data_IF_020409881149
#
_entry.id   IF_020409881149
#
_cell.length_a   1.000
_cell.length_b   1.000
_cell.length_c   1.000
_cell.angle_alpha   90.00
_cell.angle_beta   90.00
_cell.angle_gamma   90.00
#
_symmetry.space_group_name_H-M   'P 1'
#
loop_
_entity.id
_entity.type
_entity.pdbx_description
1 polymer ?
#
# COMPACT_ATOMS: atom_id res chain seq x y z
N UNK A 1 -58.08 -21.32 5.18
CA UNK A 1 -56.74 -22.17 5.01
C UNK A 1 -57.00 -23.39 3.90
N UNK A 2 -55.96 -23.79 3.25
CA UNK A 2 -55.93 -24.64 2.43
C UNK A 2 -55.32 -25.69 3.32
N UNK A 3 -53.98 -25.15 3.89
CA UNK A 3 -53.13 -26.04 4.05
C UNK A 3 -52.67 -25.46 5.69
N UNK A 4 -52.35 -26.67 6.90
CA UNK A 4 -52.29 -26.63 8.00
C UNK A 4 -50.34 -26.88 8.17
N UNK A 5 -50.00 -26.14 8.68
CA UNK A 5 -48.38 -26.54 8.22
C UNK A 5 -47.55 -26.51 10.00
N UNK A 6 -46.42 -27.40 10.05
CA UNK A 6 -46.11 -27.29 11.52
C UNK A 6 -44.59 -27.75 11.25
N UNK A 7 -43.78 -27.04 12.00
CA UNK A 7 -42.38 -27.49 12.25
C UNK A 7 -42.23 -28.30 12.73
N UNK A 8 -41.31 -29.43 13.06
CA UNK A 8 -41.09 -30.44 13.68
C UNK A 8 -40.26 -29.83 15.34
N UNK A 9 -39.22 -28.70 14.76
CA UNK A 9 -38.49 -27.85 16.01
C UNK A 9 -39.68 -26.50 16.21
N UNK A 10 -39.80 -25.85 16.99
CA UNK A 10 -39.93 -24.35 17.29
C UNK A 10 -38.21 -23.55 16.98
N UNK A 11 -37.35 -24.09 17.56
CA UNK A 11 -36.01 -23.54 17.22
C UNK A 11 -34.96 -24.46 16.55
N UNK A 12 -34.16 -23.90 15.81
CA UNK A 12 -32.91 -25.15 14.97
C UNK A 12 -32.02 -23.79 14.81
N UNK A 13 -31.28 -24.57 15.48
CA UNK A 13 -29.58 -24.31 15.55
C UNK A 13 -28.82 -24.46 14.40
N UNK A 14 -28.13 -23.02 14.04
CA UNK A 14 -26.88 -24.06 12.54
C UNK A 14 -25.68 -23.12 12.68
N UNK A 15 -24.64 -23.99 12.43
CA UNK A 15 -22.83 -23.70 12.51
C UNK A 15 -22.86 -23.01 11.53
N UNK A 16 -22.42 -22.07 11.18
CA UNK A 16 -21.93 -21.55 9.60
C UNK A 16 -20.81 -22.63 9.13
N UNK A 17 -21.28 -22.77 7.82
CA UNK A 17 -20.40 -23.48 7.33
C UNK A 17 -20.38 -25.07 7.41
N UNK A 18 -21.99 -25.30 7.56
CA UNK A 18 -22.52 -26.59 8.16
C UNK A 18 -23.79 -26.79 7.53
N UNK A 19 -24.44 -27.96 7.20
CA UNK A 19 -25.62 -28.20 6.94
C UNK A 19 -26.57 -28.84 7.88
N UNK A 20 -27.42 -28.33 8.15
CA UNK A 20 -28.20 -28.44 9.07
C UNK A 20 -29.85 -29.00 8.75
N UNK A 21 -30.38 -29.91 8.97
CA UNK A 21 -31.59 -30.14 8.43
C UNK A 21 -33.05 -30.47 9.47
N UNK A 22 -33.92 -29.59 9.05
CA UNK A 22 -35.52 -29.60 10.46
C UNK A 22 -36.70 -29.96 8.88
N UNK A 23 -37.55 -30.47 9.99
CA UNK A 23 -38.86 -31.19 9.03
C UNK A 23 -39.76 -30.17 9.37
N UNK A 24 -40.87 -30.21 8.21
CA UNK A 24 -41.67 -29.33 8.09
C UNK A 24 -43.04 -30.64 7.43
N UNK A 25 -43.84 -30.45 8.05
CA UNK A 25 -44.95 -31.25 8.28
C UNK A 25 -46.26 -30.37 7.54
N UNK A 26 -46.82 -30.47 6.72
CA UNK A 26 -48.06 -30.03 5.25
C UNK A 26 -49.03 -30.85 5.26
N UNK A 27 -50.20 -30.93 6.23
CA UNK A 27 -51.24 -31.02 5.81
C UNK A 27 -52.63 -30.82 4.77
N UNK A 28 -53.19 -31.66 4.06
CA UNK A 28 -54.40 -30.52 3.44
C UNK A 28 -55.47 -30.69 4.04
N UNK A 29 -56.05 -29.86 3.74
CA UNK A 29 -57.54 -28.87 4.63
C UNK A 29 -58.49 -28.85 3.71
N UNK A 30 -58.10 -29.71 2.24
CA UNK A 30 -59.07 -29.02 1.16
C UNK A 30 -59.71 -30.63 1.19
N UNK A 31 -60.59 -30.62 0.20
CA UNK A 31 -61.80 -31.55 -0.60
C UNK A 31 -61.52 -32.71 -1.30
N UNK A 32 -59.55 -31.45 -2.62
CA UNK A 32 -59.59 -32.10 -3.82
C UNK A 32 -57.72 -32.50 -3.01
N UNK A 33 -57.56 -32.79 -4.07
CA UNK A 33 -55.81 -33.24 -4.18
C UNK A 33 -54.91 -32.59 -4.52
N UNK A 34 -54.05 -31.97 -3.32
CA UNK A 34 -53.48 -30.37 -4.10
C UNK A 34 -52.02 -30.65 -3.94
N UNK A 35 -51.67 -29.40 -4.53
CA UNK A 35 -50.30 -29.95 -4.81
C UNK A 35 -49.16 -28.86 -4.29
N UNK A 36 -48.46 -28.92 -3.40
CA UNK A 36 -47.65 -27.95 -2.73
C UNK A 36 -46.49 -27.68 -2.86
N UNK A 37 -46.40 -26.21 -3.68
CA UNK A 37 -44.70 -26.07 -3.90
C UNK A 37 -44.47 -25.13 -2.50
N UNK A 38 -42.46 -25.06 -2.34
CA UNK A 38 -42.29 -24.36 -1.04
C UNK A 38 -41.32 -23.18 -1.55
N UNK A 39 -41.76 -22.03 -0.76
CA UNK A 39 -40.65 -21.08 -1.00
C UNK A 39 -40.64 -20.42 -0.04
N UNK A 40 -39.02 -20.35 0.31
CA UNK A 40 -38.79 -19.95 1.43
C UNK A 40 -38.37 -17.97 1.41
N UNK A 41 -38.91 -17.31 3.04
CA UNK A 41 -38.58 -16.35 3.17
C UNK A 41 -38.06 -15.70 4.27
N UNK A 42 -37.29 -14.60 4.03
CA UNK A 42 -36.49 -13.87 5.00
C UNK A 42 -35.02 -14.16 4.82
N UNK A 43 -34.26 -13.60 5.91
CA UNK A 43 -32.95 -13.76 5.75
C UNK A 43 -32.45 -15.05 5.38
N UNK A 44 -32.98 -15.98 5.76
CA UNK A 44 -32.64 -17.39 5.53
C UNK A 44 -33.11 -17.86 4.40
N UNK A 45 -33.43 -17.29 2.97
CA UNK A 45 -33.79 -17.99 1.65
C UNK A 45 -32.28 -18.04 0.95
N UNK A 46 -31.36 -17.26 1.19
CA UNK A 46 -30.31 -17.24 0.24
C UNK A 46 -29.60 -18.98 0.60
N UNK A 47 -29.48 -19.40 1.63
CA UNK A 47 -29.13 -20.23 2.49
C UNK A 47 -29.80 -21.51 2.69
N UNK A 48 -31.24 -21.70 2.39
CA UNK A 48 -32.40 -22.71 2.62
C UNK A 48 -33.01 -22.98 1.88
N UNK A 49 -32.87 -24.22 1.28
CA UNK A 49 -34.06 -25.25 0.43
C UNK A 49 -34.69 -26.01 0.83
N UNK A 50 -36.08 -26.38 0.21
CA UNK A 50 -37.07 -27.62 1.39
C UNK A 50 -36.78 -28.64 -0.01
N UNK A 51 -36.88 -29.92 0.30
CA UNK A 51 -37.16 -31.04 -0.21
C UNK A 51 -37.93 -32.36 0.11
N UNK A 52 -38.79 -32.70 -0.85
CA UNK A 52 -39.07 -32.23 -1.77
C UNK A 52 -39.60 -30.97 -2.48
N UNK A 53 -38.81 -30.16 -3.67
CA UNK A 53 -39.85 -28.77 -3.71
C UNK A 53 -41.29 -28.91 -4.17
N UNK A 54 -41.57 -30.33 -4.31
CA UNK A 54 -43.45 -30.14 -4.88
C UNK A 54 -43.61 -31.26 -4.25
N UNK A 55 -44.97 -31.31 -2.80
CA UNK A 55 -45.71 -32.44 -2.96
C UNK A 55 -47.05 -32.15 -2.55
N UNK A 56 -47.59 -33.25 -3.40
CA UNK A 56 -49.14 -33.76 -3.65
C UNK A 56 -49.65 -34.42 -2.38
N UNK A 57 -50.09 -34.45 -1.99
CA UNK A 57 -51.10 -35.12 -0.98
C UNK A 57 -52.61 -35.08 -1.51
N UNK A 58 -53.84 -35.98 -0.70
CA UNK A 58 -54.48 -36.10 -0.99
C UNK A 58 -55.49 -35.39 0.72
N UNK A 59 -56.81 -35.09 -0.02
CA UNK A 59 -57.84 -34.57 0.98
C UNK A 59 -57.74 -35.13 2.64
N UNK A 60 -57.15 -34.60 3.19
CA UNK A 60 -57.50 -34.88 5.02
C UNK A 60 -55.25 -35.84 5.24
N UNK A 61 -54.83 -35.76 4.38
CA UNK A 61 -53.55 -36.25 4.72
C UNK A 61 -52.55 -35.62 4.62
N UNK A 62 -51.10 -36.19 5.25
CA UNK A 62 -50.13 -35.17 5.87
C UNK A 62 -48.56 -35.95 4.69
N UNK A 63 -47.87 -35.65 4.81
CA UNK A 63 -46.88 -35.55 3.70
C UNK A 63 -45.83 -34.25 4.82
N UNK A 64 -44.06 -35.01 4.70
CA UNK A 64 -43.10 -34.39 5.24
C UNK A 64 -42.41 -33.62 4.11
N UNK A 65 -41.95 -32.62 4.58
CA UNK A 65 -40.78 -32.17 3.69
C UNK A 65 -39.26 -31.48 4.62
N UNK A 66 -38.42 -31.99 4.20
CA UNK A 66 -36.96 -31.54 4.46
C UNK A 66 -36.71 -30.03 4.02
N UNK A 67 -36.31 -29.45 5.47
CA UNK A 67 -35.40 -27.77 4.98
C UNK A 67 -34.41 -28.07 5.28
N UNK A 68 -33.34 -27.99 4.46
CA UNK A 68 -32.07 -27.64 4.58
C UNK A 68 -31.48 -26.58 4.60
N UNK A 69 -30.67 -26.23 5.49
CA UNK A 69 -30.55 -24.75 6.31
C UNK A 69 -28.81 -24.86 6.02
N UNK A 70 -27.96 -24.19 4.93
CA UNK A 70 -26.09 -23.88 4.70
C UNK A 70 -26.05 -22.71 4.68
N UNK A 71 -25.81 -22.19 6.35
CA UNK A 71 -25.53 -20.76 6.29
C UNK A 71 -24.33 -20.53 5.69
N UNK A 72 -23.65 -20.04 5.18
CA UNK A 72 -22.15 -19.59 4.64
C UNK A 72 -21.65 -19.30 5.74
N UNK A 73 -20.03 -19.90 5.70
CA UNK A 73 -18.72 -19.18 6.28
C UNK A 73 -18.28 -17.98 6.20
N UNK A 74 -18.97 -16.51 6.56
CA UNK A 74 -18.92 -15.53 5.99
C UNK A 74 -19.30 -14.86 7.29
N UNK A 75 -18.62 -13.38 6.97
CA UNK A 75 -19.46 -12.42 8.33
C UNK A 75 -21.06 -12.30 8.39
N UNK A 76 -21.71 -12.96 7.47
CA UNK A 76 -23.29 -12.93 7.03
C UNK A 76 -23.75 -14.16 6.45
N UNK A 77 -24.84 -14.33 7.15
CA UNK A 77 -25.46 -14.02 8.39
C UNK A 77 -24.88 -13.60 9.58
N UNK A 78 -25.36 -12.88 9.71
CA UNK A 78 -25.08 -12.76 11.50
C UNK A 78 -24.87 -13.37 12.13
N UNK A 79 -24.71 -13.94 13.53
CA UNK A 79 -24.92 -14.66 14.78
C UNK A 79 -26.16 -14.20 15.67
N UNK A 80 -26.78 -15.11 15.66
CA UNK A 80 -28.15 -14.96 16.77
C UNK A 80 -29.55 -15.53 15.91
N UNK A 81 -31.02 -15.33 16.31
CA UNK A 81 -31.91 -15.52 16.07
C UNK A 81 -32.23 -15.19 14.83
N UNK A 82 -32.33 -15.53 13.88
CA UNK A 82 -33.10 -15.25 12.29
C UNK A 82 -34.62 -15.98 12.17
N UNK A 83 -35.65 -14.83 11.90
CA UNK A 83 -36.76 -15.51 11.44
C UNK A 83 -36.61 -16.77 10.11
N UNK A 84 -37.05 -18.08 10.03
CA UNK A 84 -37.27 -18.46 8.96
C UNK A 84 -39.05 -18.55 9.05
N UNK A 85 -39.22 -18.13 7.61
CA UNK A 85 -40.65 -18.34 6.80
C UNK A 85 -40.56 -19.03 5.60
N UNK A 86 -41.75 -20.39 5.55
CA UNK A 86 -41.57 -20.88 4.34
C UNK A 86 -43.06 -21.07 3.73
N UNK A 87 -43.00 -19.90 2.16
CA UNK A 87 -44.47 -19.97 2.09
C UNK A 87 -44.62 -21.25 0.94
N UNK A 88 -46.08 -21.86 1.57
CA UNK A 88 -46.81 -23.21 0.93
C UNK A 88 -47.81 -22.69 -0.06
N UNK A 89 -47.49 -22.90 -1.08
CA UNK A 89 -48.00 -22.31 -2.29
C UNK A 89 -49.07 -23.43 -2.67
N UNK A 90 -50.53 -23.58 -2.63
CA UNK A 90 -51.35 -23.97 -3.27
C UNK A 90 -51.36 -24.48 -5.31
N UNK A 91 -51.62 -25.41 -5.92
CA UNK A 91 -51.46 -25.30 -6.95
C UNK A 91 -52.67 -25.20 -7.40
N UNK A 92 -53.65 -25.68 -7.28
CA UNK A 92 -55.01 -25.29 -7.41
C UNK A 92 -55.92 -24.32 -7.00
N UNK A 93 -55.57 -23.94 -6.24
CA UNK A 93 -55.77 -22.01 -5.06
C UNK A 93 -54.65 -21.42 -4.56
N UNK A 94 -54.15 -20.18 -5.90
CA UNK A 94 -52.99 -19.86 -6.00
C UNK A 94 -53.17 -18.68 -4.92
N UNK A 95 -54.52 -18.50 -4.02
CA UNK A 95 -54.89 -17.06 -3.56
C UNK A 95 -54.94 -17.79 -2.08
N UNK A 96 -54.89 -19.07 -1.94
CA UNK A 96 -54.69 -20.08 -0.25
C UNK A 96 -53.42 -19.90 0.06
N UNK A 97 -52.53 -18.87 0.20
CA UNK A 97 -50.87 -19.16 0.70
C UNK A 97 -51.21 -19.64 1.98
N UNK A 98 -50.37 -20.26 2.44
CA UNK A 98 -49.73 -20.38 4.22
C UNK A 98 -48.42 -19.99 4.22
N UNK A 99 -47.98 -19.53 5.83
CA UNK A 99 -46.99 -19.35 6.03
C UNK A 99 -46.52 -19.99 7.43
N UNK A 100 -45.18 -20.91 7.15
CA UNK A 100 -44.62 -21.55 8.60
C UNK A 100 -43.73 -21.18 8.43
N UNK A 101 -43.96 -20.48 9.94
CA UNK A 101 -42.50 -19.69 10.47
C UNK A 101 -41.63 -20.85 11.61
N UNK A 102 -40.61 -20.56 11.82
CA UNK A 102 -39.89 -21.18 13.05
C UNK A 102 -38.40 -20.31 13.18
N UNK A 103 -37.67 -20.62 14.44
CA UNK A 103 -36.87 -19.17 14.20
C UNK A 103 -35.32 -20.20 14.26
N UNK A 104 -34.61 -19.56 13.18
CA UNK A 104 -33.14 -20.22 13.36
C UNK A 104 -32.01 -19.83 14.17
N UNK A 105 -31.76 -20.29 15.02
CA UNK A 105 -30.39 -19.73 15.68
C UNK A 105 -28.70 -20.12 14.90
N UNK A 106 -28.39 -18.77 14.70
CA UNK A 106 -27.11 -19.07 13.58
C UNK A 106 -25.75 -19.23 14.75
N UNK A 107 -25.21 -19.69 14.96
CA UNK A 107 -23.89 -19.67 16.15
C UNK A 107 -23.41 -18.87 15.79
N UNK A 108 -22.14 -18.40 16.88
CA UNK A 108 -21.18 -17.66 16.81
C UNK A 108 -19.90 -17.79 16.27
N UNK A 109 -18.99 -17.52 14.96
CA UNK A 109 -18.24 -17.67 14.04
C UNK A 109 -17.24 -16.69 14.33
N UNK A 110 -16.17 -16.90 14.89
CA UNK A 110 -15.00 -16.08 14.88
C UNK A 110 -13.60 -16.22 14.09
N UNK A 111 -13.63 -15.52 13.09
CA UNK A 111 -12.27 -15.60 12.04
C UNK A 111 -11.47 -14.24 12.27
N UNK A 112 -10.53 -13.82 12.19
CA UNK A 112 -10.25 -12.36 12.02
C UNK A 112 -8.78 -12.37 11.36
N UNK A 113 -7.82 -11.53 10.84
CA UNK A 113 -6.79 -11.22 10.19
C UNK A 113 -6.00 -10.01 10.66
N UNK A 114 -5.05 -10.18 10.96
CA UNK A 114 -4.66 -9.50 12.04
C UNK A 114 -2.94 -9.10 10.97
N UNK A 115 -2.31 -7.80 10.81
CA UNK A 115 -1.39 -7.32 9.77
C UNK A 115 -0.36 -6.17 10.88
N UNK A 116 0.86 -6.57 10.68
CA UNK A 116 1.21 -4.60 11.47
C UNK A 116 1.88 -4.30 10.11
N UNK A 117 1.34 -3.11 9.75
CA UNK A 117 1.57 -2.44 8.72
C UNK A 117 2.55 -0.63 9.05
N UNK A 118 3.49 -0.56 8.84
CA UNK A 118 4.54 -1.81 7.80
C UNK A 118 5.64 -2.86 9.08
N UNK A 119 5.90 -3.89 8.53
CA UNK A 119 6.45 -4.81 8.77
C UNK A 119 8.09 -4.33 9.49
N UNK A 120 8.42 -3.31 8.66
CA UNK A 120 9.99 -2.52 8.69
C UNK A 120 10.24 -0.94 8.73
N UNK A 121 10.56 -0.67 9.92
CA UNK A 121 10.73 0.61 9.82
C UNK A 121 12.22 1.44 10.14
N UNK A 122 12.78 2.07 9.66
CA UNK A 122 14.01 3.11 9.70
C UNK A 122 13.43 4.01 10.34
N UNK A 123 14.43 4.29 11.83
CA UNK A 123 13.96 5.63 12.27
C UNK A 123 15.38 5.87 13.22
N UNK A 124 15.39 7.08 13.70
CA UNK A 124 16.39 7.23 14.93
C UNK A 124 16.49 7.39 16.17
N UNK A 125 14.75 7.29 17.25
CA UNK A 125 14.71 7.08 17.82
C UNK A 125 13.16 6.73 18.07
N UNK A 126 12.15 6.55 17.27
CA UNK A 126 10.70 6.21 17.16
C UNK A 126 10.20 6.37 15.92
N UNK A 127 9.14 5.13 15.75
CA UNK A 127 8.70 4.89 14.90
C UNK A 127 7.01 4.81 15.27
N UNK A 128 6.04 4.82 13.67
CA UNK A 128 4.50 4.74 13.96
C UNK A 128 4.30 3.55 13.44
N UNK A 129 3.93 2.88 13.79
CA UNK A 129 3.07 1.34 13.26
C UNK A 129 1.71 1.41 13.18
N UNK A 130 0.77 0.89 12.34
CA UNK A 130 -0.83 0.55 12.66
C UNK A 130 -0.99 -1.17 12.51
N UNK A 131 -1.27 -1.48 13.11
CA UNK A 131 -1.96 -3.05 12.95
C UNK A 131 -3.28 -2.53 12.39
N UNK A 132 -3.35 -3.32 11.03
CA UNK A 132 -4.94 -3.81 10.15
C UNK A 132 -5.29 -4.51 10.97
N UNK A 133 -6.91 -4.72 11.25
CA UNK A 133 -7.42 -6.26 11.62
C UNK A 133 -8.48 -6.20 10.58
N UNK A 134 -9.02 -7.30 10.45
CA UNK A 134 -10.36 -7.61 9.50
C UNK A 134 -10.98 -8.49 9.98
N UNK A 135 -12.36 -8.55 10.50
CA UNK A 135 -12.81 -9.29 11.21
C UNK A 135 -14.04 -10.11 10.74
N UNK A 136 -13.90 -11.10 9.77
CA UNK A 136 -13.99 -12.24 8.61
C UNK A 136 -15.41 -12.87 9.57
N UNK A 137 -15.41 -13.15 10.56
CA UNK A 137 -16.46 -13.70 12.11
C UNK A 137 -17.53 -12.86 11.57
N UNK A 138 -18.78 -13.49 12.32
CA UNK A 138 -19.85 -12.88 12.19
C UNK A 138 -20.77 -12.70 13.52
N UNK A 139 -20.01 -11.78 14.18
CA UNK A 139 -20.20 -11.68 15.21
C UNK A 139 -19.14 -10.16 15.93
N UNK A 140 -19.29 -9.46 16.44
CA UNK A 140 -18.77 -7.94 16.76
C UNK A 140 -17.56 -8.74 17.72
N UNK A 141 -15.97 -8.33 17.56
CA UNK A 141 -15.44 -8.35 18.33
C UNK A 141 -14.60 -7.35 18.82
N UNK A 142 -14.07 -7.65 20.15
CA UNK A 142 -13.26 -6.32 20.91
C UNK A 142 -11.89 -6.36 21.15
N UNK A 143 -10.75 -5.99 20.21
CA UNK A 143 -10.12 -6.14 19.56
C UNK A 143 -8.76 -5.12 20.62
N UNK A 144 -8.02 -5.44 21.56
CA UNK A 144 -6.97 -4.88 22.26
C UNK A 144 -5.28 -5.82 21.59
N UNK A 145 -4.14 -4.28 21.42
CA UNK A 145 -3.21 -4.24 21.54
C UNK A 145 -2.40 -4.29 22.81
N UNK A 146 -1.65 -5.75 22.71
CA UNK A 146 -0.81 -5.59 23.79
C UNK A 146 0.83 -6.04 23.39
N UNK A 147 1.73 -5.42 24.11
CA UNK A 147 2.92 -5.45 23.44
C UNK A 147 4.33 -6.21 24.62
N UNK A 148 5.20 -7.04 24.57
CA UNK A 148 6.18 -7.10 25.45
C UNK A 148 6.10 -6.04 26.53
N UNK A 149 6.52 -6.29 28.40
CA UNK A 149 6.90 -5.58 29.06
C UNK A 149 8.05 -4.74 28.49
N UNK A 150 8.09 -3.57 28.54
CA UNK A 150 8.79 -2.13 28.22
C UNK A 150 10.20 -2.19 29.23
N UNK A 151 10.89 -2.71 28.42
CA UNK A 151 12.80 -2.38 28.95
C UNK A 151 13.35 -1.54 29.09
N UNK A 152 14.64 -1.10 29.86
CA UNK A 152 15.18 0.00 28.98
C UNK A 152 15.49 0.32 28.12
N UNK A 153 15.63 -0.47 27.30
CA UNK A 153 15.54 -0.49 25.21
C UNK A 153 14.64 -0.13 24.70
N UNK A 154 13.32 -0.66 24.58
CA UNK A 154 12.10 -0.69 24.05
C UNK A 154 10.91 -0.50 24.81
N UNK A 155 10.32 0.85 24.60
CA UNK A 155 8.81 1.74 25.17
C UNK A 155 7.91 1.43 23.86
N UNK A 156 6.84 1.18 23.71
CA UNK A 156 5.55 0.70 23.23
C UNK A 156 4.45 2.01 24.06
N UNK A 157 3.83 2.93 23.07
CA UNK A 157 2.86 3.80 23.45
C UNK A 157 1.49 3.16 22.33
N UNK A 158 0.64 2.43 23.83
CA UNK A 158 -0.22 1.88 23.39
C UNK A 158 -1.58 2.36 23.16
N UNK A 159 -2.70 2.36 22.81
CA UNK A 159 -4.16 2.41 22.93
C UNK A 159 -4.13 1.76 24.09
N UNK A 160 -5.16 2.72 24.90
CA UNK A 160 -5.70 2.65 26.43
C UNK A 160 -6.92 1.25 26.10
N UNK A 161 -7.33 1.80 25.00
CA UNK A 161 -9.22 1.32 25.06
C UNK A 161 -9.28 0.19 23.81
N UNK A 162 -9.81 -1.00 24.53
CA UNK A 162 -10.48 -1.80 23.06
C UNK A 162 -11.17 -1.04 22.05
N UNK A 163 -11.16 -1.61 20.89
CA UNK A 163 -12.01 -1.39 19.48
C UNK A 163 -12.84 -2.36 18.93
N UNK A 164 -14.28 -2.03 19.22
CA UNK A 164 -15.08 -2.74 18.67
C UNK A 164 -14.76 -3.14 17.39
N UNK A 165 -14.87 -4.23 16.62
CA UNK A 165 -15.24 -4.16 15.13
C UNK A 165 -16.05 -5.26 15.13
N UNK A 166 -17.17 -4.67 14.16
CA UNK A 166 -18.43 -5.00 13.42
C UNK A 166 -17.86 -6.30 12.18
N UNK A 167 -19.04 -7.62 12.58
CA UNK A 167 -18.61 -8.35 11.28
C UNK A 167 -18.41 -8.10 10.03
N UNK A 168 -17.59 -8.50 9.36
CA UNK A 168 -17.01 -7.75 7.90
C UNK A 168 -16.29 -6.37 8.16
N UNK A 169 -16.02 -5.98 8.68
CA UNK A 169 -15.46 -4.66 8.89
C UNK A 169 -13.93 -4.52 9.34
N UNK A 170 -13.45 -3.66 8.97
CA UNK A 170 -11.66 -2.94 9.19
C UNK A 170 -11.50 -2.21 10.56
N UNK A 171 -10.76 -2.67 11.26
CA UNK A 171 -9.60 -1.17 11.98
C UNK A 171 -8.73 -1.27 11.79
N UNK A 172 -7.93 -0.20 12.12
CA UNK A 172 -6.70 0.50 12.51
C UNK A 172 -5.92 0.35 13.51
N UNK A 173 -5.69 0.06 14.37
CA UNK A 173 -4.82 0.38 15.40
C UNK A 173 -3.23 1.06 15.56
N UNK A 174 -3.59 2.32 15.49
CA UNK A 174 -2.17 3.37 15.66
C UNK A 174 -1.34 3.01 16.94
N UNK A 175 0.11 2.39 17.15
CA UNK A 175 0.98 2.53 18.14
C UNK A 175 2.04 2.96 17.98
N UNK A 176 3.01 3.78 18.80
CA UNK A 176 4.41 4.04 18.53
C UNK A 176 5.61 2.95 19.42
N UNK A 177 6.38 3.11 18.78
CA UNK A 177 7.79 2.36 19.68
C UNK A 177 8.81 3.04 19.78
N UNK A 178 9.22 3.10 20.30
CA UNK A 178 10.74 4.30 21.17
C UNK A 178 11.66 3.28 21.79
N UNK A 179 12.85 3.68 21.11
CA UNK A 179 14.23 3.35 21.67
C UNK A 179 14.65 4.18 22.89
N UNK A 180 15.20 2.99 24.23
CA UNK A 180 15.71 4.40 24.97
C UNK A 180 16.61 4.89 24.58
N UNK A 181 17.80 4.59 24.34
CA UNK A 181 18.95 5.05 23.76
C UNK A 181 19.05 5.47 22.48
N UNK A 182 19.47 6.65 22.37
CA UNK A 182 19.69 7.70 21.00
C UNK A 182 21.32 7.05 20.19
N UNK A 183 21.37 6.40 19.22
CA UNK A 183 22.42 5.66 18.91
C UNK A 183 22.84 6.94 18.04
N UNK A 184 24.36 7.38 18.20
CA UNK A 184 24.78 8.61 18.04
C UNK A 184 26.08 8.29 16.64
N UNK A 185 27.10 7.35 16.96
CA UNK A 185 27.62 7.30 15.63
C UNK A 185 27.35 5.42 15.49
N UNK A 186 27.91 4.67 14.33
CA UNK A 186 28.05 3.42 14.30
C UNK A 186 27.00 2.65 13.21
N UNK A 187 27.28 1.68 12.91
CA UNK A 187 26.07 0.90 11.87
C UNK A 187 24.72 0.85 12.61
N UNK A 188 23.76 0.71 11.87
CA UNK A 188 22.31 0.41 12.08
C UNK A 188 22.01 -0.76 12.83
N UNK A 189 21.10 -0.37 14.24
CA UNK A 189 20.69 -1.98 14.73
C UNK A 189 19.51 -1.84 14.82
N UNK A 190 19.14 -3.39 14.61
CA UNK A 190 18.04 -3.69 14.44
C UNK A 190 17.21 -4.01 15.53
N UNK A 191 15.48 -3.97 16.32
CA UNK A 191 14.82 -4.23 16.93
C UNK A 191 14.00 -5.13 16.66
N UNK A 192 13.53 -6.46 16.90
CA UNK A 192 12.57 -6.66 16.93
C UNK A 192 11.05 -6.55 17.46
N UNK A 193 10.40 -6.77 17.32
CA UNK A 193 9.09 -6.13 17.60
C UNK A 193 7.78 -7.11 17.77
N UNK A 194 7.41 -7.56 18.48
CA UNK A 194 6.56 -9.11 18.86
C UNK A 194 4.97 -8.29 19.46
N UNK A 195 4.21 -7.59 19.24
CA UNK A 195 3.17 -6.96 19.34
C UNK A 195 2.30 -8.47 19.21
N UNK A 196 1.19 -8.38 20.10
CA UNK A 196 0.16 -9.38 20.21
C UNK A 196 -0.96 -8.52 20.27
N UNK A 197 -1.96 -8.78 19.27
CA UNK A 197 -3.52 -8.37 18.86
C UNK A 197 -4.71 -9.64 19.74
N UNK A 198 -5.25 -9.32 20.70
CA UNK A 198 -6.60 -10.14 20.97
C UNK A 198 -7.66 -9.60 20.93
N UNK A 199 -8.14 -10.39 20.06
CA UNK A 199 -9.64 -10.33 19.50
C UNK A 199 -10.59 -11.28 20.13
N UNK A 200 -11.50 -10.63 21.30
CA UNK A 200 -12.49 -11.25 22.00
C UNK A 200 -13.87 -11.03 21.77
N UNK A 201 -14.63 -12.25 21.50
CA UNK A 201 -15.70 -12.27 21.42
C UNK A 201 -16.38 -13.35 22.04
N UNK A 202 -18.09 -13.63 21.65
CA UNK A 202 -18.60 -14.50 21.88
C UNK A 202 -18.46 -16.21 22.01
N UNK A 203 -17.87 -17.08 22.33
CA UNK A 203 -17.35 -18.42 22.65
C UNK A 203 -18.05 -18.86 20.92
N UNK A 204 -17.08 -19.11 20.09
CA UNK A 204 -17.58 -19.70 18.40
C UNK A 204 -17.13 -20.99 18.61
N UNK A 205 -18.45 -21.51 18.12
CA UNK A 205 -17.89 -23.62 17.67
C UNK A 205 -17.11 -23.66 17.03
N UNK A 206 -15.50 -23.78 16.85
CA UNK A 206 -14.77 -24.89 15.86
C UNK A 206 -13.66 -23.54 15.42
N UNK A 207 -13.48 -22.38 15.90
CA UNK A 207 -12.30 -21.42 15.88
C UNK A 207 -11.30 -22.21 16.27
N UNK A 208 -10.35 -22.56 15.47
CA UNK A 208 -9.22 -23.14 16.23
C UNK A 208 -7.68 -22.19 17.14
N UNK A 209 -7.45 -22.19 18.13
CA UNK A 209 -6.70 -21.19 18.23
C UNK A 209 -7.63 -21.04 19.81
N UNK A 210 -8.97 -20.83 19.89
CA UNK A 210 -9.65 -20.02 20.49
C UNK A 210 -9.69 -20.41 21.92
N UNK A 211 -9.12 -19.72 22.62
CA UNK A 211 -9.37 -19.68 24.45
C UNK A 211 -10.18 -19.33 25.08
N UNK A 212 -10.83 -19.92 25.48
CA UNK A 212 -12.13 -20.17 26.29
C UNK A 212 -11.87 -18.93 27.39
N UNK A 213 -12.04 -18.09 28.07
CA UNK A 213 -12.01 -17.12 29.36
C UNK A 213 -13.47 -16.28 29.71
N UNK A 214 -13.84 -16.65 30.39
CA UNK A 214 -15.23 -16.16 30.92
C UNK A 214 -15.83 -16.14 30.29
N UNK A 215 -16.52 -17.06 29.66
CA UNK A 215 -17.36 -17.38 28.91
C UNK A 215 -17.43 -16.65 27.10
N UNK A 216 -15.85 -15.74 26.72
CA UNK A 216 -15.87 -15.42 25.80
C UNK A 216 -14.65 -16.39 25.11
N UNK A 217 -14.80 -16.62 23.78
CA UNK A 217 -13.90 -16.61 23.29
C UNK A 217 -12.38 -15.72 22.75
N UNK A 218 -11.32 -16.10 23.16
CA UNK A 218 -10.03 -14.80 23.20
C UNK A 218 -9.46 -15.59 21.86
N UNK A 219 -9.09 -14.75 21.03
CA UNK A 219 -8.10 -15.29 19.51
C UNK A 219 -6.56 -14.02 19.97
N UNK A 220 -5.75 -15.07 19.67
CA UNK A 220 -4.63 -13.93 19.60
C UNK A 220 -4.07 -13.94 18.34
N UNK A 221 -3.34 -12.87 17.78
CA UNK A 221 -2.71 -12.71 16.55
C UNK A 221 -1.50 -11.92 17.04
N UNK A 222 -0.55 -12.96 17.45
CA UNK A 222 1.43 -12.63 17.13
C UNK A 222 1.44 -11.94 15.66
N UNK A 223 2.34 -10.61 15.69
CA UNK A 223 2.57 -9.65 14.54
C UNK A 223 4.00 -9.83 14.79
N UNK A 224 5.27 -9.83 14.26
CA UNK A 224 6.58 -9.98 13.45
C UNK A 224 6.53 -8.62 13.01
N UNK A 225 7.26 -8.19 13.72
CA UNK A 225 7.68 -6.52 13.56
C UNK A 225 9.67 -6.13 13.68
N UNK A 226 9.90 -4.81 12.65
CA UNK A 226 11.30 -4.42 13.19
C UNK A 226 11.25 -3.21 12.80
N UNK A 227 12.26 -2.59 13.68
CA UNK A 227 12.49 -0.81 14.25
C UNK A 227 14.25 -1.30 13.60
N UNK A 228 14.48 -0.45 12.44
CA UNK A 228 15.82 -0.52 12.51
C UNK A 228 16.19 1.06 12.72
N UNK A 229 17.02 1.49 13.63
CA UNK A 229 17.87 2.56 14.82
C UNK A 229 18.63 2.89 13.62
N UNK A 230 18.52 4.05 13.11
CA UNK A 230 19.55 4.50 12.45
C UNK A 230 20.68 5.52 13.59
N UNK A 231 21.90 5.44 13.13
CA UNK A 231 23.11 6.62 13.71
C UNK A 231 22.90 8.20 13.51
N UNK A 232 22.72 8.75 14.49
CA UNK A 232 22.46 10.34 13.70
C UNK A 232 23.54 10.90 13.40
N UNK A 233 24.79 10.76 13.34
CA UNK A 233 25.67 11.06 12.97
C UNK A 233 26.42 9.95 11.89
N UNK A 234 26.72 10.88 10.21
CA UNK A 234 27.24 9.61 9.41
C UNK A 234 29.08 9.63 9.72
N UNK A 235 29.55 8.66 9.71
CA UNK A 235 31.43 9.41 9.62
C UNK A 235 31.81 9.91 9.40
N UNK A 236 31.34 10.16 7.75
CA UNK A 236 31.61 11.00 6.61
C UNK A 236 31.25 11.83 6.78
N UNK A 237 30.07 12.64 7.50
CA UNK A 237 30.35 13.80 8.34
C UNK A 237 31.19 14.17 9.31
N UNK A 238 31.49 13.50 10.01
CA UNK A 238 32.84 13.79 10.68
C UNK A 238 34.00 14.13 10.26
N UNK A 239 34.04 13.28 9.27
CA UNK A 239 35.35 13.27 8.50
C UNK A 239 35.46 14.26 7.61
N UNK A 240 34.33 14.80 7.08
CA UNK A 240 34.14 16.01 6.51
C UNK A 240 34.22 17.35 7.49
N UNK A 241 33.58 17.63 8.73
CA UNK A 241 34.35 18.13 9.77
C UNK A 241 35.14 18.55 10.21
N UNK A 242 36.41 17.48 10.10
CA UNK A 242 37.71 17.54 10.79
C UNK A 242 38.06 17.67 9.46
N UNK A 243 38.16 17.43 7.97
CA UNK A 243 38.59 18.21 7.04
C UNK A 243 38.46 19.87 6.82
N UNK A 244 37.50 20.19 7.08
CA UNK A 244 37.27 21.99 6.91
C UNK A 244 38.12 21.99 8.37
N UNK A 245 37.31 21.31 9.30
CA UNK A 245 38.76 21.91 10.95
C UNK A 245 40.24 22.23 10.29
N UNK A 246 41.03 21.14 9.69
CA UNK A 246 42.41 20.91 9.03
C UNK A 246 42.60 22.55 8.19
N UNK A 247 41.66 22.26 7.20
CA UNK A 247 42.08 23.64 6.56
C UNK A 247 41.92 25.27 7.04
N UNK A 248 40.87 25.15 7.92
CA UNK A 248 40.89 26.15 8.77
C UNK A 248 42.39 26.74 8.91
N UNK A 249 42.72 25.62 10.03
CA UNK A 249 43.85 25.61 10.61
C UNK A 249 45.07 25.83 9.86
N UNK A 250 45.12 25.06 8.73
CA UNK A 250 46.21 25.26 7.82
C UNK A 250 46.24 26.55 7.36
N UNK A 251 45.21 27.56 6.88
CA UNK A 251 44.62 28.66 6.50
C UNK A 251 45.43 29.49 7.59
N UNK A 252 45.43 29.58 8.73
CA UNK A 252 45.46 30.27 9.95
C UNK A 252 46.97 29.93 10.48
N UNK A 253 47.28 29.01 10.15
CA UNK A 253 49.30 28.36 10.78
C UNK A 253 49.57 28.46 9.45
N UNK A 254 49.65 28.91 8.26
CA UNK A 254 50.61 28.88 7.07
C UNK A 254 50.55 29.91 6.48
N UNK A 255 49.14 30.04 5.92
CA UNK A 255 49.06 30.97 4.84
C UNK A 255 48.60 32.49 5.31
N UNK A 256 48.08 32.96 6.44
CA UNK A 256 48.07 33.75 7.32
C UNK A 256 49.61 34.56 7.30
N UNK A 257 50.38 33.76 7.93
CA UNK A 257 51.75 34.43 8.33
C UNK A 257 52.68 35.05 7.29
N UNK A 258 52.14 34.20 6.04
CA UNK A 258 52.68 34.05 4.58
C UNK A 258 52.53 35.37 3.81
N UNK A 259 51.12 35.76 3.62
CA UNK A 259 50.42 36.97 3.53
C UNK A 259 50.89 38.24 4.20
N UNK A 260 51.20 38.12 5.24
CA UNK A 260 51.95 39.26 5.84
C UNK A 260 52.75 39.35 5.95
N UNK A 261 53.78 38.20 5.93
CA UNK A 261 55.25 39.05 5.19
C UNK A 261 55.57 39.21 3.56
N UNK A 262 54.51 38.73 3.10
CA UNK A 262 54.48 38.79 1.18
C UNK A 262 53.99 40.66 1.59
N UNK A 263 53.48 40.55 2.01
CA UNK A 263 52.53 42.29 2.17
C UNK A 263 53.95 43.12 2.91
N UNK A 264 54.25 42.71 3.95
CA UNK A 264 55.47 43.71 4.43
C UNK A 264 56.69 43.85 3.53
N UNK A 265 57.14 42.57 2.98
CA UNK A 265 57.96 42.42 1.64
C UNK A 265 57.57 43.23 0.27
N UNK A 266 56.71 43.67 -0.14
CA UNK A 266 55.79 44.08 -0.99
C UNK A 266 55.57 45.84 -0.94
N UNK A 267 55.57 46.03 1.10
CA UNK A 267 55.46 47.73 1.51
C UNK A 267 56.95 48.20 1.92
N UNK A 268 58.07 47.17 1.78
CA UNK A 268 59.57 47.70 2.17
C UNK A 268 60.14 47.55 0.31
N UNK A 269 59.66 46.81 -0.57
CA UNK A 269 60.49 46.71 -1.88
C UNK A 269 59.62 48.42 -2.58
N UNK A 270 58.35 48.33 -1.60
CA UNK A 270 57.77 49.94 -2.36
C UNK A 270 58.51 51.06 -1.97
N UNK A 271 59.10 51.09 -0.62
CA UNK A 271 59.11 52.15 0.07
C UNK A 271 60.85 52.78 -0.76
N UNK A 272 61.37 51.20 -0.78
CA UNK A 272 63.15 50.97 -1.34
C UNK A 272 62.48 51.64 -2.80
N UNK A 273 62.06 51.44 -3.51
CA UNK A 273 61.72 51.78 -4.76
C UNK A 273 61.49 53.06 -4.79
N UNK A 274 60.63 53.78 -4.30
CA UNK A 274 60.57 55.27 -3.45
C UNK A 274 61.98 55.90 -3.54
N UNK A 275 62.75 55.08 -3.04
CA UNK A 275 64.05 56.23 -2.06
C UNK A 275 64.77 55.94 -3.26
N UNK A 276 64.79 55.16 -4.31
CA UNK A 276 65.83 54.47 -5.76
C UNK A 276 65.38 54.89 -6.86
N UNK A 277 64.08 55.38 -7.28
CA UNK A 277 63.16 56.34 -7.40
C UNK A 277 63.58 57.90 -7.70
N UNK A 278 65.05 58.34 -6.61
CA UNK A 278 65.07 59.73 -5.96
C UNK A 278 64.20 60.42 -5.55
N UNK A 279 63.16 59.98 -4.53
CA UNK A 279 62.09 60.51 -4.27
C UNK A 279 61.91 60.77 -2.55
N UNK A 280 62.73 61.23 -1.73
CA UNK A 280 62.96 62.03 -0.54
C UNK A 280 64.25 62.99 -0.33
N UNK A 281 63.62 64.27 -0.27
CA UNK A 281 64.18 65.81 0.15
C UNK A 281 63.83 65.40 1.49
N UNK A 282 64.73 65.41 2.34
CA UNK A 282 64.46 65.80 3.99
C UNK A 282 64.81 67.32 4.30
N UNK A 283 63.57 67.72 4.38
CA UNK A 283 63.62 69.43 4.91
C UNK A 283 63.38 70.30 3.99
N UNK A 284 62.47 71.33 3.65
CA UNK A 284 62.58 72.41 3.60
C UNK A 284 61.39 73.10 3.87
N UNK A 285 60.57 74.10 4.47
CA UNK A 285 59.04 73.99 5.09
C UNK A 285 58.31 75.04 4.95
N UNK A 286 56.79 74.89 4.92
CA UNK A 286 56.02 76.08 4.89
C UNK A 286 54.52 75.71 3.87
N UNK A 287 53.78 76.01 4.44
CA UNK A 287 52.25 75.87 3.44
C UNK A 287 50.95 75.34 4.10
N UNK A 288 50.32 76.20 4.45
CA UNK A 288 49.18 75.65 5.06
C UNK A 288 47.73 75.03 4.46
N UNK A 289 47.03 74.12 5.28
CA UNK A 289 45.89 74.08 5.58
C UNK A 289 44.63 74.27 4.20
N UNK A 290 43.50 73.32 4.70
CA UNK A 290 42.44 73.76 3.83
C UNK A 290 41.73 72.66 3.36
N UNK A 291 40.39 72.24 3.98
CA UNK A 291 39.13 71.66 3.34
C UNK A 291 38.44 72.31 2.88
N UNK A 292 37.81 71.41 1.74
CA UNK A 292 36.52 71.53 1.08
C UNK A 292 36.57 71.70 -0.12
N UNK A 293 35.70 69.54 -0.17
CA UNK A 293 34.14 70.13 -0.64
C UNK A 293 33.79 71.38 -1.55
N UNK A 294 33.43 70.83 -2.42
CA UNK A 294 33.21 71.54 -3.72
C UNK A 294 31.65 70.99 -4.22
N UNK A 295 30.45 71.05 -4.30
CA UNK A 295 29.04 70.69 -4.37
C UNK A 295 28.83 71.39 -5.74
N UNK A 296 27.79 71.08 -6.30
CA UNK A 296 26.74 71.10 -7.00
C UNK A 296 26.95 70.84 -8.83
N UNK A 297 25.66 71.12 -9.60
CA UNK A 297 24.51 71.07 -9.26
C UNK A 297 23.69 70.27 -10.22
N UNK A 298 22.41 69.66 -10.17
CA UNK A 298 21.52 68.94 -11.46
C UNK A 298 20.21 68.71 -11.03
N UNK A 299 19.69 68.76 -10.37
CA UNK A 299 17.77 68.71 -10.45
C UNK A 299 17.43 68.42 -12.04
N UNK A 300 16.76 67.46 -11.85
CA UNK A 300 15.61 67.01 -13.43
C UNK A 300 14.88 66.31 -13.35
N UNK A 301 14.21 65.83 -12.88
CA UNK A 301 12.51 65.12 -12.76
C UNK A 301 12.15 64.88 -14.53
N UNK A 302 11.74 63.84 -14.49
CA UNK A 302 11.58 63.13 -15.84
C UNK A 302 10.83 61.64 -15.73
N UNK A 303 9.20 61.86 -15.95
CA UNK A 303 8.57 60.44 -15.29
C UNK A 303 8.90 59.47 -16.87
N UNK A 304 8.48 58.17 -16.69
CA UNK A 304 8.13 57.06 -17.39
C UNK A 304 7.30 56.68 -18.49
N UNK A 305 7.15 55.62 -19.58
CA UNK A 305 7.07 54.58 -18.89
C UNK A 305 7.37 53.45 -19.84
N UNK A 306 7.66 51.84 -19.53
CA UNK A 306 7.28 50.77 -20.43
C UNK A 306 7.87 49.93 -20.03
N UNK A 307 7.27 48.74 -19.62
CA UNK A 307 6.87 47.54 -20.12
C UNK A 307 7.47 46.76 -20.55
N UNK A 308 7.67 45.50 -19.59
CA UNK A 308 8.08 44.06 -20.54
C UNK A 308 8.15 43.40 -19.27
N UNK A 309 7.26 42.61 -18.93
CA UNK A 309 6.88 40.89 -18.23
C UNK A 309 7.70 40.29 -18.59
N UNK A 310 7.85 38.95 -18.12
CA UNK A 310 8.21 37.79 -18.47
C UNK A 310 9.01 37.18 -17.20
N UNK A 311 8.21 36.71 -16.33
CA UNK A 311 8.71 35.71 -15.60
C UNK A 311 9.19 34.07 -15.88
N UNK A 312 10.21 34.28 -16.17
CA UNK A 312 11.37 32.81 -16.59
C UNK A 312 11.46 32.22 -15.52
N UNK A 313 10.57 31.30 -15.19
CA UNK A 313 10.98 30.11 -14.32
C UNK A 313 12.02 29.43 -14.92
N UNK A 314 13.36 29.27 -14.69
CA UNK A 314 14.79 28.31 -15.10
C UNK A 314 14.20 26.96 -14.66
N UNK A 315 14.22 26.00 -15.51
CA UNK A 315 14.07 24.26 -15.44
C UNK A 315 14.92 23.83 -14.47
N UNK A 316 14.60 23.22 -13.55
CA UNK A 316 15.36 22.13 -11.84
C UNK A 316 16.02 21.77 -12.84
N UNK A 317 17.62 21.66 -12.25
CA UNK A 317 18.19 20.64 -13.11
C UNK A 317 18.23 18.96 -12.50
N UNK A 318 18.67 18.63 -13.83
CA UNK A 318 18.31 16.71 -13.48
C UNK A 318 19.06 16.54 -12.50
N UNK A 319 18.19 15.94 -11.45
CA UNK A 319 18.67 15.12 -10.19
C UNK A 319 20.02 13.95 -10.53
N UNK A 320 20.98 14.00 -9.68
CA UNK A 320 21.97 13.02 -10.00
C UNK A 320 21.73 11.99 -10.00
N UNK A 321 21.88 10.66 -10.80
CA UNK A 321 21.59 9.56 -10.34
C UNK A 321 22.14 8.73 -9.00
N UNK A 322 21.07 8.27 -8.07
CA UNK A 322 21.61 7.70 -6.89
C UNK A 322 22.42 6.23 -7.21
N UNK A 323 23.70 6.13 -6.79
CA UNK A 323 24.75 4.76 -7.00
C UNK A 323 23.85 4.05 -5.90
N UNK A 324 22.74 3.32 -6.35
CA UNK A 324 22.70 1.77 -5.55
C UNK A 324 23.90 1.25 -4.88
N UNK A 325 24.27 0.17 -3.93
CA UNK A 325 25.35 -0.83 -3.53
C UNK A 325 25.06 -2.09 -4.53
N UNK A 326 25.58 -1.61 -5.84
CA UNK A 326 25.62 -2.87 -6.77
C UNK A 326 26.01 -2.44 -8.21
N UNK A 327 27.14 -1.71 -8.44
CA UNK A 327 28.15 -1.14 -9.54
C UNK A 327 27.04 -0.82 -10.63
N UNK A 328 26.04 -0.29 -10.51
CA UNK A 328 25.37 0.43 -11.30
C UNK A 328 24.21 1.24 -11.52
N UNK A 329 23.96 2.14 -12.69
CA UNK A 329 23.05 3.12 -12.28
C UNK A 329 21.36 3.07 -12.42
N UNK A 330 20.89 3.70 -11.57
CA UNK A 330 19.29 3.50 -11.79
C UNK A 330 19.03 3.87 -13.41
N UNK A 331 18.36 3.20 -13.86
CA UNK A 331 17.50 3.27 -15.05
C UNK A 331 16.29 2.62 -15.58
N UNK A 332 15.57 3.56 -16.29
CA UNK A 332 14.28 2.72 -16.85
C UNK A 332 14.19 2.73 -17.90
N UNK A 333 13.39 2.22 -18.51
CA UNK A 333 12.39 2.16 -19.94
C UNK A 333 11.03 1.75 -20.38
N UNK A 334 10.13 2.60 -21.38
CA UNK A 334 8.70 2.45 -21.55
C UNK A 334 8.80 2.11 -22.63
N UNK A 335 8.11 0.88 -23.35
CA UNK A 335 7.63 0.17 -24.27
C UNK A 335 6.34 0.25 -24.26
N UNK A 336 5.68 0.68 -25.51
CA UNK A 336 4.47 1.07 -25.76
C UNK A 336 4.21 0.31 -27.17
N UNK A 337 2.88 -0.74 -26.98
CA UNK A 337 2.71 -1.24 -28.62
C UNK A 337 0.94 -0.83 -28.22
N UNK A 338 0.99 -0.21 -29.85
CA UNK A 338 -0.59 0.11 -29.76
C UNK A 338 -0.82 -1.07 -31.42
N UNK A 339 -1.85 -1.58 -31.19
CA UNK A 339 -2.58 -2.64 -32.28
C UNK A 339 -3.97 -2.78 -32.76
N UNK A 340 -4.35 -2.46 -33.70
CA UNK A 340 -5.84 -2.72 -34.25
C UNK A 340 -5.97 -4.02 -33.75
N UNK A 341 -7.57 -4.07 -33.79
CA UNK A 341 -8.66 -5.35 -32.86
C UNK A 341 -8.25 -6.64 -34.38
N UNK A 342 -8.12 -7.92 -33.44
CA UNK A 342 -7.70 -8.91 -34.33
C UNK A 342 -6.28 -8.79 -34.85
N UNK A 343 -5.63 -8.34 -34.51
CA UNK A 343 -4.44 -8.35 -34.81
C UNK A 343 -3.23 -8.11 -33.99
N UNK A 344 -1.47 -8.29 -34.26
CA UNK A 344 -1.06 -8.52 -33.23
C UNK A 344 0.59 -7.52 -33.46
N UNK A 345 0.63 -7.04 -32.40
CA UNK A 345 1.90 -5.57 -32.56
C UNK A 345 2.92 -5.74 -31.10
N UNK A 346 4.07 -5.52 -31.54
CA UNK A 346 4.92 -5.68 -30.52
C UNK A 346 5.59 -4.10 -30.08
N UNK A 347 6.43 -3.86 -29.28
CA UNK A 347 7.14 -2.97 -29.02
C UNK A 347 8.62 -3.53 -28.06
N UNK A 348 9.92 -3.03 -28.50
CA UNK A 348 10.55 -3.72 -27.47
C UNK A 348 11.38 -2.31 -26.82
N UNK A 349 12.19 -2.71 -25.92
CA UNK A 349 13.69 -1.81 -25.31
C UNK A 349 14.75 -2.57 -25.49
N UNK A 350 16.08 -2.21 -26.24
CA UNK A 350 17.19 -2.95 -26.15
C UNK A 350 18.26 -2.46 -25.25
N UNK A 351 18.53 -3.19 -24.77
CA UNK A 351 19.86 -2.83 -23.63
C UNK A 351 21.09 -2.69 -24.22
N UNK A 352 21.23 -1.54 -24.14
CA UNK A 352 22.86 -0.34 -24.58
C UNK A 352 23.53 -1.33 -24.81
N UNK A 353 25.23 -1.17 -26.06
CA UNK A 353 25.86 -1.78 -26.24
C UNK A 353 27.18 -1.72 -24.72
N UNK A 354 27.73 -2.59 -24.63
CA UNK A 354 28.51 -2.99 -23.12
C UNK A 354 27.64 -2.90 -21.95
N UNK A 355 26.40 -2.80 -22.05
CA UNK A 355 25.87 -2.71 -20.63
C UNK A 355 25.22 -3.94 -19.98
N UNK A 356 24.82 -4.22 -18.82
CA UNK A 356 23.85 -5.56 -18.48
C UNK A 356 23.31 -4.70 -17.73
N UNK A 357 21.49 -4.95 -17.98
CA UNK A 357 20.76 -4.73 -17.56
C UNK A 357 20.08 -5.63 -16.32
N UNK A 358 19.99 -4.81 -15.24
CA UNK A 358 19.45 -5.97 -14.03
C UNK A 358 17.81 -5.46 -13.43
N UNK A 359 17.14 -5.95 -14.10
CA UNK A 359 15.48 -5.64 -13.97
C UNK A 359 15.22 -6.31 -13.02
N UNK A 360 14.70 -5.26 -12.18
CA UNK A 360 13.39 -5.30 -10.49
C UNK A 360 12.66 -5.24 -10.97
N UNK A 361 11.89 -4.53 -11.63
CA UNK A 361 10.73 -4.06 -11.65
C UNK A 361 9.90 -4.05 -12.85
N UNK A 362 8.51 -4.72 -13.19
CA UNK A 362 7.32 -4.14 -14.45
C UNK A 362 6.56 -3.83 -13.62
N UNK A 363 5.89 -2.37 -14.42
CA UNK A 363 4.83 -2.18 -14.89
C UNK A 363 3.77 -2.12 -15.91
N UNK A 364 2.81 -2.79 -15.78
CA UNK A 364 2.04 -3.11 -17.12
C UNK A 364 0.42 -2.05 -17.12
N UNK A 365 -0.09 -1.59 -18.11
CA UNK A 365 -0.79 -0.59 -18.14
C UNK A 365 -1.74 -1.13 -18.87
N UNK A 366 -3.13 -1.73 -18.90
CA UNK A 366 -4.05 -1.97 -19.37
C UNK A 366 -5.52 -0.47 -19.39
N UNK A 367 -5.21 0.36 -19.06
CA UNK A 367 -5.94 2.07 -19.09
C UNK A 367 -7.03 1.71 -19.91
N UNK A 368 -6.95 1.40 -20.87
CA UNK A 368 -8.39 1.58 -21.89
C UNK A 368 -9.49 0.32 -21.52
N UNK A 369 -8.72 -0.85 -20.66
CA UNK A 369 -9.36 -1.50 -20.72
C UNK A 369 -10.01 -2.84 -21.84
N UNK A 370 -8.57 -2.94 -22.87
CA UNK A 370 -8.67 -3.75 -23.92
C UNK A 370 -8.54 -5.27 -23.39
N UNK A 371 -9.34 -6.21 -24.51
CA UNK A 371 -9.34 -7.53 -24.73
C UNK A 371 -8.46 -8.24 -25.30
N UNK A 372 -7.45 -9.48 -24.80
CA UNK A 372 -6.18 -9.77 -25.66
C UNK A 372 -5.12 -10.63 -24.52
N UNK A 373 -4.37 -10.61 -25.31
CA UNK A 373 -3.13 -11.43 -24.69
C UNK A 373 -1.55 -10.83 -24.97
N UNK A 374 -1.16 -10.28 -23.94
CA UNK A 374 0.02 -9.63 -23.06
C UNK A 374 1.10 -10.63 -23.35
N UNK A 375 2.05 -10.53 -23.81
CA UNK A 375 3.48 -11.59 -23.57
C UNK A 375 4.17 -10.95 -23.51
N UNK A 376 5.18 -11.00 -22.39
CA UNK A 376 6.81 -10.54 -22.32
C UNK A 376 7.54 -11.06 -21.98
N UNK A 377 8.87 -11.04 -22.77
CA UNK A 377 10.10 -11.46 -22.85
C UNK A 377 10.92 -10.47 -22.88
N UNK A 378 11.95 -11.59 -22.03
CA UNK A 378 13.37 -10.94 -21.46
C UNK A 378 14.41 -11.35 -22.40
N UNK A 379 15.22 -10.98 -23.83
CA UNK A 379 15.91 -12.03 -24.76
C UNK A 379 14.76 -13.05 -25.20
N UNK A 380 15.49 -14.33 -25.14
CA UNK A 380 14.69 -15.56 -25.53
C UNK A 380 13.43 -16.19 -24.89
N UNK A 381 13.79 -15.53 -23.21
CA UNK A 381 12.94 -15.80 -22.52
C UNK A 381 11.84 -15.53 -21.95
N UNK A 382 10.42 -15.76 -22.31
CA UNK A 382 9.22 -15.31 -22.28
C UNK A 382 8.52 -15.39 -20.51
N UNK A 383 8.99 -14.20 -20.10
CA UNK A 383 8.40 -14.03 -18.61
C UNK A 383 7.15 -13.95 -18.19
N UNK A 384 6.52 -13.34 -18.48
CA UNK A 384 5.24 -13.32 -18.19
C UNK A 384 4.05 -13.52 -19.10
N UNK A 385 2.77 -13.64 -19.53
CA UNK A 385 1.50 -14.23 -20.14
C UNK A 385 0.22 -13.34 -19.65
N UNK A 386 -0.37 -12.63 -19.86
CA UNK A 386 -1.15 -11.70 -19.31
C UNK A 386 -2.56 -12.02 -20.29
N UNK A 387 -3.56 -12.35 -19.60
CA UNK A 387 -4.81 -11.90 -20.70
C UNK A 387 -5.16 -10.33 -19.97
N UNK A 388 -5.39 -9.48 -21.27
CA UNK A 388 -5.43 -7.91 -20.98
C UNK A 388 -6.92 -8.17 -20.42
N UNK A 389 -7.83 -8.64 -20.30
CA UNK A 389 -9.50 -8.54 -19.23
C UNK A 389 -9.01 -8.80 -17.60
N UNK A 390 -7.60 -9.50 -17.40
CA UNK A 390 -7.63 -9.40 -16.01
C UNK A 390 -7.52 -8.11 -15.45
N UNK A 391 -6.55 -6.89 -15.80
CA UNK A 391 -5.99 -6.14 -15.43
C UNK A 391 -6.30 -4.31 -15.79
N UNK A 392 -5.89 -3.81 -15.39
CA UNK A 392 -5.85 -2.46 -15.74
C UNK A 392 -4.49 -1.96 -15.40
N UNK A 393 -4.00 -2.09 -14.30
CA UNK A 393 -2.80 -1.83 -14.06
C UNK A 393 -1.63 -2.64 -12.96
N UNK A 394 -0.98 -3.36 -13.38
CA UNK A 394 -0.18 -4.35 -12.51
C UNK A 394 1.30 -4.02 -12.58
N UNK A 395 1.61 -4.44 -11.46
CA UNK A 395 3.32 -4.41 -11.11
C UNK A 395 3.28 -5.71 -10.48
N UNK A 396 5.09 -5.87 -11.41
CA UNK A 396 5.83 -7.37 -11.00
C UNK A 396 7.00 -6.52 -10.19
N UNK A 397 7.39 -7.59 -8.93
CA UNK A 397 8.56 -6.78 -8.50
C UNK A 397 9.46 -8.35 -8.19
N UNK A 398 10.75 -8.18 -8.54
CA UNK A 398 11.67 -9.06 -8.08
C UNK A 398 12.89 -9.43 -7.43
N UNK A 399 13.13 -10.25 -6.19
CA UNK A 399 13.86 -9.90 -5.07
C UNK A 399 15.39 -10.25 -6.06
N UNK A 400 15.48 -11.34 -6.76
CA UNK A 400 16.71 -11.33 -7.15
C UNK A 400 16.48 -10.33 -9.22
N UNK A 401 17.27 -10.00 -8.95
CA UNK A 401 17.42 -9.24 -10.40
C UNK A 401 17.60 -9.98 -12.00
N UNK A 402 16.36 -10.03 -12.53
CA UNK A 402 16.92 -10.70 -14.54
C UNK A 402 17.97 -9.85 -15.14
N UNK A 403 18.83 -10.51 -15.09
CA UNK A 403 19.69 -9.99 -15.80
C UNK A 403 19.78 -9.61 -17.40
N UNK A 404 19.99 -8.86 -18.21
CA UNK A 404 19.38 -8.56 -19.92
C UNK A 404 20.82 -8.38 -20.82
N UNK A 405 21.15 -9.14 -21.11
CA UNK A 405 22.68 -8.64 -21.40
C UNK A 405 22.43 -7.61 -22.92
N UNK A 406 23.65 -7.43 -22.99
CA UNK A 406 24.06 -6.16 -23.84
C UNK A 406 23.32 -6.64 -25.42
N UNK A 407 23.09 -5.46 -26.29
CA UNK A 407 22.28 -5.56 -27.58
C UNK A 407 20.67 -6.67 -27.58
N UNK A 408 20.42 -7.61 -26.53
CA UNK A 408 19.40 -7.97 -26.20
C UNK A 408 17.94 -7.33 -26.01
N UNK A 409 16.79 -7.92 -26.41
CA UNK A 409 15.73 -6.50 -26.25
C UNK A 409 14.86 -7.17 -25.16
N UNK A 410 14.48 -6.63 -24.63
CA UNK A 410 12.53 -6.90 -23.64
C UNK A 410 11.77 -6.23 -24.89
N UNK A 411 10.69 -7.20 -24.89
CA UNK A 411 9.84 -7.36 -25.73
C UNK A 411 7.99 -7.21 -24.65
N UNK A 412 7.81 -6.49 -25.39
CA UNK A 412 5.90 -6.35 -25.06
C UNK A 412 5.62 -6.78 -26.21
N UNK A 413 4.59 -8.17 -26.56
CA UNK A 413 4.12 -8.31 -27.59
C UNK A 413 2.28 -8.26 -27.34
N UNK A 414 1.62 -7.28 -27.84
CA UNK A 414 0.01 -7.88 -27.85
C UNK A 414 -0.95 -8.52 -28.79
N UNK A 415 -1.28 -9.24 -28.28
CA UNK A 415 -2.22 -9.79 -29.35
C UNK A 415 -4.09 -9.64 -28.79
N UNK A 416 -4.84 -7.90 -29.68
CA UNK A 416 -5.37 -7.76 -29.45
C UNK A 416 -6.51 -8.42 -30.08
N UNK A 417 -7.37 -8.95 -29.14
CA UNK A 417 -8.85 -9.38 -29.76
C UNK A 417 -9.94 -8.56 -29.64
N UNK A 418 -9.95 -7.12 -28.97
CA UNK A 418 -10.92 -6.01 -28.65
C UNK A 418 -10.28 -5.04 -28.44
N UNK A 419 -10.12 -3.65 -28.34
CA UNK A 419 -9.93 -2.33 -28.01
C UNK A 419 -10.83 -1.95 -26.62
N UNK A 420 -10.82 -1.54 -25.95
CA UNK A 420 -11.33 -1.32 -24.43
C UNK A 420 -12.12 0.09 -24.68
N UNK A 421 -12.82 0.00 -23.89
CA UNK A 421 -14.06 1.17 -23.76
C UNK A 421 -13.37 2.25 -22.68
N UNK A 422 -12.76 2.85 -22.77
CA UNK A 422 -12.23 3.76 -21.41
C UNK A 422 -13.47 4.49 -20.68
N UNK A 423 -13.43 4.85 -19.61
CA UNK A 423 -14.88 6.09 -18.59
C UNK A 423 -15.42 6.77 -19.45
N UNK A 424 -14.82 7.39 -20.38
CA UNK A 424 -15.61 8.02 -21.43
C UNK A 424 -16.52 7.44 -22.16
N UNK A 425 -16.73 6.40 -22.70
CA UNK A 425 -17.80 5.81 -22.89
C UNK A 425 -17.78 5.25 -24.80
N UNK A 426 -16.37 6.07 -24.63
CA UNK A 426 -16.16 6.10 -26.57
C UNK A 426 -15.08 4.55 -26.65
N UNK A 427 -15.42 3.47 -27.39
CA UNK A 427 -14.19 2.39 -27.70
C UNK A 427 -13.12 3.15 -28.59
N UNK A 428 -12.06 2.81 -27.87
CA UNK A 428 -10.45 3.10 -28.35
C UNK A 428 -10.86 2.34 -30.11
N UNK A 429 -9.80 3.18 -30.79
CA UNK A 429 -9.32 2.78 -31.97
C UNK A 429 -8.59 1.47 -32.19
N UNK A 430 -7.64 1.32 -31.15
CA UNK A 430 -7.08 0.25 -31.21
C UNK A 430 -6.28 -0.34 -29.66
N UNK A 431 -6.32 -1.23 -29.70
CA UNK A 431 -5.38 -1.82 -28.46
C UNK A 431 -4.39 -0.83 -28.04
N UNK A 432 -4.30 -0.17 -26.74
CA UNK A 432 -2.77 0.53 -26.93
C UNK A 432 -2.20 0.25 -25.14
N UNK A 433 -0.85 -0.64 -24.88
CA UNK A 433 -0.49 -1.48 -23.91
C UNK A 433 0.89 -0.59 -23.55
N UNK A 434 1.23 0.01 -22.03
CA UNK A 434 2.35 0.63 -21.75
C UNK A 434 3.02 -0.41 -20.75
N UNK A 435 4.22 -1.04 -21.49
CA UNK A 435 5.15 -1.51 -20.56
C UNK A 435 6.11 -0.45 -19.78
N UNK A 436 6.47 -0.25 -18.90
CA UNK A 436 7.51 0.44 -17.47
C UNK A 436 8.43 -1.00 -17.10
N UNK A 437 10.02 -1.09 -17.67
CA UNK A 437 10.53 -1.74 -16.97
C UNK A 437 11.87 -0.67 -16.21
N UNK A 438 12.34 -1.01 -15.04
CA UNK A 438 13.19 -0.37 -14.12
C UNK A 438 14.08 -1.22 -13.71
N UNK A 439 15.15 -0.72 -13.04
CA UNK A 439 16.03 -1.68 -12.61
C UNK A 439 17.41 -1.36 -12.80
N UNK A 440 18.69 -1.80 -12.68
CA UNK A 440 20.17 -1.10 -12.54
C UNK A 440 20.97 -1.67 -13.70
N UNK A 441 21.42 -0.78 -14.45
CA UNK A 441 21.97 -0.89 -16.16
C UNK A 441 23.46 -0.67 -15.56
N UNK A 442 24.15 -1.68 -15.45
CA UNK A 442 25.95 -1.29 -14.98
C UNK A 442 26.59 -1.84 -16.27
N UNK A 443 27.67 -1.75 -16.21
CA UNK A 443 29.02 -2.43 -17.04
C UNK A 443 28.69 -3.77 -16.84
N UNK A 444 29.21 -4.53 -18.64
CA UNK A 444 29.53 -5.76 -18.18
C UNK A 444 30.41 -6.64 -17.65
N UNK A 445 30.69 -7.27 -16.94
CA UNK A 445 31.49 -7.86 -16.07
C UNK A 445 32.74 -8.27 -16.78
N UNK A 446 33.88 -7.73 -16.85
CA UNK A 446 34.63 -8.16 -17.22
C UNK A 446 34.86 -9.91 -17.42
N UNK A 447 35.29 -10.76 -18.55
CA UNK A 447 34.98 -11.57 -18.94
C UNK A 447 36.14 -12.29 -18.33
#
# INVERSE_FOLDING_TARGET
MTATTEFGLPTVVVTPGQETSTTMTVRNDSDVVEAYEFEVVGECAPWTSVEPARLSLYPGTSGQVAVLLRPPRASTPRAGEIPLGVRVLPSERPDAVAVSETTVVVEPFGQQRAELVPQRRRAWRSARYHVRLHNEGNTAVSVALSAPASDDRLTYELPQRPVEVPPGESTEIDFRVRVGKVLWLGKSVEWPLNPVVTATGPAASGAPGATLVDGGAVLEHPLDGELVQLPVFSRWLLALLAALLALVLAWLLLVRPAIRSAAREAADDRAEEIVEAGGVNPDSPGGEQGQGQGNGNGDGSGQQPGTGDGGGQQPGQPGQPGTGPGGGQQNSGTIEVGTAGGQQGSGTYTVPDGKLFRITDLVVSNHQGDEGVLTISFGEQRVLTLALETFRNQDFHWVAPIEVQENAIVSAQVQCSRPGTPATGQQAQQCFQTLNVSGLLGDLPER
#
